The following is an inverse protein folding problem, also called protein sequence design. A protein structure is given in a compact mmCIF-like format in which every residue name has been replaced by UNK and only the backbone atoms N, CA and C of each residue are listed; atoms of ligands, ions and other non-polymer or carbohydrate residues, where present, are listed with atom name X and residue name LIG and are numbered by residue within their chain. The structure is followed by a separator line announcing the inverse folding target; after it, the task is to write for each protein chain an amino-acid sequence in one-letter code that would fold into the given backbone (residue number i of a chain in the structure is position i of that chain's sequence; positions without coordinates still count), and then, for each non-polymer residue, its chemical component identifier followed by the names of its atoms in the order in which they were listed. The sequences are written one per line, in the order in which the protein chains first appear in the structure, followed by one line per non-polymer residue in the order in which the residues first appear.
data_IF_505987446310
#
_entry.id   IF_505987446310
#
_cell.length_a   1.000
_cell.length_b   1.000
_cell.length_c   1.000
_cell.angle_alpha   90.00
_cell.angle_beta   90.00
_cell.angle_gamma   90.00
#
_symmetry.space_group_name_H-M   'P 1'
#
loop_
_entity.id
_entity.type
_entity.pdbx_description
1 polymer ?
#
# COMPACT_ATOMS: atom_id res chain seq x y z
N UNK A 1 8.84 1.94 36.22
CA UNK A 1 9.15 0.37 34.91
C UNK A 1 10.61 0.75 34.65
N UNK A 2 10.69 -0.57 34.82
CA UNK A 2 12.63 -0.85 34.94
C UNK A 2 13.36 -0.83 32.93
N UNK A 3 14.01 0.29 32.74
CA UNK A 3 14.36 0.42 31.40
C UNK A 3 14.97 -0.53 30.62
N UNK A 4 14.89 -1.46 31.52
CA UNK A 4 15.32 -2.82 30.26
C UNK A 4 14.46 -3.66 30.15
N UNK A 5 13.05 -3.30 30.51
CA UNK A 5 11.64 -4.10 29.96
C UNK A 5 11.30 -3.14 28.82
N UNK A 6 11.33 -2.05 29.10
CA UNK A 6 10.82 -0.90 27.87
C UNK A 6 11.61 -1.43 25.89
N UNK A 7 13.24 -1.66 26.66
CA UNK A 7 14.25 -2.49 25.59
C UNK A 7 13.68 -3.23 24.74
N UNK A 8 12.90 -4.64 25.82
CA UNK A 8 12.61 -6.04 25.20
C UNK A 8 11.66 -5.58 24.63
N UNK A 9 10.65 -4.49 24.83
CA UNK A 9 9.01 -4.62 24.32
C UNK A 9 9.70 -3.85 23.25
N UNK A 10 10.14 -2.90 22.73
CA UNK A 10 10.69 -2.22 21.55
C UNK A 10 11.38 -3.62 20.31
N UNK A 11 11.98 -4.43 21.61
CA UNK A 11 12.93 -5.33 20.73
C UNK A 11 11.51 -5.91 20.38
N UNK A 12 11.19 -6.82 20.74
CA UNK A 12 9.92 -7.65 20.22
C UNK A 12 8.62 -7.14 19.56
N UNK A 13 8.41 -5.81 19.50
CA UNK A 13 7.94 -4.89 18.60
C UNK A 13 8.24 -4.71 17.56
N UNK A 14 9.60 -4.70 17.25
CA UNK A 14 10.69 -5.13 15.90
C UNK A 14 11.04 -6.45 15.52
N UNK A 15 10.68 -6.81 16.03
CA UNK A 15 10.40 -8.55 15.73
C UNK A 15 9.47 -9.28 14.94
N UNK A 16 8.16 -8.35 15.74
CA UNK A 16 6.38 -8.81 15.29
C UNK A 16 6.18 -7.76 14.23
N UNK A 17 6.22 -6.61 14.22
CA UNK A 17 5.75 -5.78 13.52
C UNK A 17 6.06 -6.29 11.64
N UNK A 18 4.99 -6.69 11.07
CA UNK A 18 5.00 -6.13 9.83
C UNK A 18 5.01 -4.27 9.18
N UNK A 19 6.02 -4.97 8.26
CA UNK A 19 6.59 -3.28 7.85
C UNK A 19 6.44 -3.61 6.40
N UNK A 20 5.10 -2.60 5.91
CA UNK A 20 5.24 -2.46 3.73
C UNK A 20 5.56 -1.36 3.99
N UNK A 21 6.55 -1.51 2.50
CA UNK A 21 6.56 -0.16 1.52
C UNK A 21 6.32 -0.39 0.50
N UNK A 22 5.66 0.71 0.23
CA UNK A 22 4.70 1.01 -1.49
C UNK A 22 5.52 2.08 -1.82
N UNK A 23 5.84 1.89 -3.27
CA UNK A 23 6.85 2.94 -4.18
C UNK A 23 5.73 2.23 -5.56
N UNK A 24 6.17 2.74 -6.59
CA UNK A 24 6.10 3.65 -8.01
C UNK A 24 6.60 2.18 -8.66
N UNK A 25 7.38 0.96 -7.80
CA UNK A 25 8.10 -0.13 -8.11
C UNK A 25 7.19 -1.47 -7.63
N UNK A 26 6.13 -1.26 -7.07
CA UNK A 26 5.40 -2.13 -6.20
C UNK A 26 6.78 -2.44 -5.10
N UNK A 27 5.69 -3.64 -4.76
CA UNK A 27 6.99 -4.50 -3.44
C UNK A 27 7.28 -5.29 -4.34
N UNK A 28 8.85 -5.09 -4.28
CA UNK A 28 9.52 -5.29 -5.58
C UNK A 28 9.52 -6.54 -6.81
N UNK A 29 8.93 -6.13 -7.83
CA UNK A 29 8.90 -6.77 -9.21
C UNK A 29 7.49 -6.55 -9.81
N UNK A 30 6.58 -5.94 -10.26
CA UNK A 30 6.17 -5.13 -10.93
C UNK A 30 6.94 -5.20 -12.41
N UNK A 31 7.12 -5.67 -13.41
CA UNK A 31 7.18 -5.47 -14.68
C UNK A 31 6.65 -4.14 -14.92
N UNK A 32 7.80 -2.73 -15.36
CA UNK A 32 7.08 -1.76 -15.82
C UNK A 32 6.46 -1.81 -16.97
N UNK A 33 5.18 -2.31 -17.69
CA UNK A 33 4.43 -2.35 -18.88
C UNK A 33 4.18 -0.50 -18.84
N UNK A 34 4.83 -0.37 -19.95
CA UNK A 34 4.89 1.06 -20.11
C UNK A 34 3.50 0.92 -21.24
N UNK A 35 2.48 1.26 -20.58
CA UNK A 35 1.12 1.42 -21.13
C UNK A 35 1.92 2.47 -22.20
N UNK A 36 1.35 2.39 -23.07
CA UNK A 36 1.43 3.36 -24.66
C UNK A 36 -0.22 3.95 -24.88
N UNK A 37 -0.55 5.28 -23.76
CA UNK A 37 -1.27 5.92 -24.23
C UNK A 37 -1.47 6.22 -25.09
N UNK A 38 -1.81 5.49 -26.42
CA UNK A 38 -2.27 6.03 -27.94
C UNK A 38 -3.34 7.29 -27.23
N UNK A 39 -3.24 8.15 -27.82
CA UNK A 39 -3.86 9.30 -27.79
C UNK A 39 -4.78 9.30 -29.24
N UNK A 40 -5.75 8.39 -28.85
CA UNK A 40 -7.17 8.69 -30.00
C UNK A 40 -7.95 9.67 -29.86
N UNK A 41 -8.21 10.24 -31.09
CA UNK A 41 -8.98 11.71 -31.49
C UNK A 41 -10.40 10.65 -32.18
N UNK A 42 -10.94 10.77 -30.85
CA UNK A 42 -12.73 10.50 -30.71
C UNK A 42 -12.97 10.77 -29.37
N UNK A 43 -14.05 11.33 -29.18
CA UNK A 43 -14.88 12.07 -27.61
C UNK A 43 -15.07 10.16 -27.56
N UNK A 44 -15.08 9.70 -26.59
CA UNK A 44 -14.94 8.41 -25.89
C UNK A 44 -16.85 9.07 -25.12
N UNK A 45 -17.30 8.20 -25.45
CA UNK A 45 -18.61 8.96 -24.20
C UNK A 45 -18.31 8.59 -22.75
N UNK A 46 -18.68 10.24 -22.18
CA UNK A 46 -18.29 10.28 -21.13
C UNK A 46 -18.41 9.52 -19.86
N UNK A 47 -17.55 8.65 -19.71
CA UNK A 47 -17.12 7.91 -18.40
C UNK A 47 -16.80 8.84 -17.95
N UNK A 48 -17.39 9.73 -16.50
CA UNK A 48 -16.88 10.11 -15.73
C UNK A 48 -15.67 9.31 -14.99
N UNK A 49 -14.73 10.19 -15.29
CA UNK A 49 -13.40 10.31 -14.40
C UNK A 49 -13.56 10.16 -12.83
N UNK A 50 -13.82 8.48 -12.76
CA UNK A 50 -13.98 8.45 -11.18
C UNK A 50 -12.65 8.65 -11.14
N UNK A 51 -12.50 9.53 -10.21
CA UNK A 51 -11.43 9.95 -9.54
C UNK A 51 -10.86 9.75 -8.16
N UNK A 52 -10.34 8.26 -7.96
CA UNK A 52 -9.79 7.47 -7.08
C UNK A 52 -8.38 8.50 -6.40
N UNK A 53 -8.23 9.35 -5.29
CA UNK A 53 -7.66 10.24 -4.24
C UNK A 53 -7.77 9.53 -3.18
N UNK A 54 -6.53 9.04 -2.95
CA UNK A 54 -6.05 8.64 -1.21
C UNK A 54 -5.12 9.92 -0.56
N UNK A 55 -6.10 10.94 -0.06
CA UNK A 55 -5.64 11.88 0.39
C UNK A 55 -6.15 11.99 2.12
N UNK A 56 -6.95 10.75 2.80
CA UNK A 56 -7.36 10.86 3.98
C UNK A 56 -7.31 9.37 4.50
N UNK A 57 -7.25 8.79 5.47
CA UNK A 57 -6.68 7.43 6.53
C UNK A 57 -7.82 6.51 5.54
N UNK A 58 -7.31 5.65 5.56
CA UNK A 58 -7.76 4.28 4.92
C UNK A 58 -7.47 3.04 4.94
N UNK A 59 -7.97 1.93 4.57
CA UNK A 59 -7.62 0.56 4.94
C UNK A 59 -7.23 -0.24 3.45
N UNK A 60 -6.02 -1.15 3.77
CA UNK A 60 -4.84 -2.04 3.14
C UNK A 60 -5.22 -3.47 3.13
N UNK A 61 -5.32 -3.85 2.63
CA UNK A 61 -5.60 -5.58 2.09
C UNK A 61 -4.65 -6.15 0.92
N UNK A 62 -3.80 -7.07 1.24
CA UNK A 62 -2.86 -7.71 0.51
C UNK A 62 -3.54 -8.86 0.36
N UNK A 63 -3.80 -10.00 -0.73
CA UNK A 63 -4.75 -11.37 -0.98
C UNK A 63 -3.60 -11.66 -1.70
N UNK A 64 -3.42 -13.32 -1.08
CA UNK A 64 -2.75 -14.11 -2.16
C UNK A 64 -3.68 -15.33 -2.49
N UNK A 65 -3.43 -15.39 -3.50
CA UNK A 65 -4.70 -16.86 -4.29
C UNK A 65 -6.03 -16.84 -4.31
N UNK A 66 -6.35 -15.46 -3.96
CA UNK A 66 -7.98 -15.38 -3.22
C UNK A 66 -8.61 -15.86 -1.77
N UNK A 67 -7.42 -16.08 -1.24
CA UNK A 67 -7.95 -16.53 0.21
C UNK A 67 -8.09 -15.51 0.76
N UNK A 68 -7.75 -15.72 2.31
CA UNK A 68 -7.24 -14.62 3.39
C UNK A 68 -6.40 -13.75 3.09
N UNK A 69 -6.41 -12.85 3.57
CA UNK A 69 -5.60 -11.71 3.70
C UNK A 69 -4.04 -12.03 4.58
N UNK A 70 -3.35 -11.85 3.66
CA UNK A 70 -1.77 -11.83 4.35
C UNK A 70 -1.37 -10.43 4.74
N UNK A 71 -1.89 -9.72 4.67
CA UNK A 71 -1.64 -8.17 5.11
C UNK A 71 -2.72 -7.71 5.29
N UNK A 72 -3.05 -7.53 6.29
CA UNK A 72 -3.99 -6.23 6.89
C UNK A 72 -3.77 -5.06 7.69
N UNK A 73 -4.38 -3.88 7.41
CA UNK A 73 -3.03 -2.52 7.70
C UNK A 73 -4.25 -1.35 7.31
N UNK A 74 -3.93 -0.24 8.58
CA UNK A 74 -5.02 0.69 8.54
C UNK A 74 -4.45 2.13 8.18
N UNK A 75 -4.38 2.80 7.40
CA UNK A 75 -3.23 3.84 7.37
C UNK A 75 -3.86 5.02 7.33
N UNK A 76 -3.08 5.81 8.26
CA UNK A 76 -3.80 6.78 9.26
C UNK A 76 -3.18 7.84 8.95
N UNK A 77 -1.16 7.80 8.95
CA UNK A 77 -0.69 8.50 8.99
C UNK A 77 1.00 7.93 8.09
N UNK A 78 0.39 8.59 6.79
CA UNK A 78 2.25 7.28 6.06
C UNK A 78 3.63 8.30 5.68
N UNK A 79 4.38 7.57 6.48
CA UNK A 79 5.84 8.37 6.64
C UNK A 79 6.49 8.67 5.03
N UNK A 80 6.91 9.49 4.96
CA UNK A 80 7.38 10.34 3.70
C UNK A 80 9.34 9.67 3.79
#
# INVERSE_FOLDING_TARGET
MNKNWMELEKKAQDRVGLRMLVDEQGVVAAAASSAEVVQLAAPLPEFADEEFRVDHPFFISIIWNNSLPIFLGHVTSPEN
#
